data_IF_091158644463
#
_entry.id   IF_091158644463
#
_cell.length_a   1.000
_cell.length_b   1.000
_cell.length_c   1.000
_cell.angle_alpha   90.00
_cell.angle_beta   90.00
_cell.angle_gamma   90.00
#
_symmetry.space_group_name_H-M   'P 1'
#
loop_
_entity.id
_entity.type
_entity.pdbx_description
1 polymer ?
#
# COMPACT_ATOMS: atom_id res chain seq x y z
N UNK A 1 -5.93 28.37 9.44
CA UNK A 1 -7.00 27.05 9.03
C UNK A 1 -8.29 28.18 9.68
N UNK A 2 -9.01 28.06 8.18
CA UNK A 2 -10.22 28.63 8.15
C UNK A 2 -11.40 27.57 9.44
N UNK A 3 -11.92 27.57 10.41
CA UNK A 3 -12.81 27.19 11.25
C UNK A 3 -13.95 26.71 10.52
N UNK A 4 -14.27 24.82 9.93
CA UNK A 4 -14.77 24.47 9.09
C UNK A 4 -16.27 25.01 9.78
N UNK A 5 -17.30 25.29 8.89
CA UNK A 5 -18.90 25.64 9.58
C UNK A 5 -19.49 24.82 8.94
N UNK A 6 -20.07 24.04 9.50
CA UNK A 6 -20.62 22.36 8.85
C UNK A 6 -22.33 22.93 8.31
N UNK A 7 -22.40 24.45 8.67
CA UNK A 7 -23.67 24.75 8.42
C UNK A 7 -23.63 24.94 6.80
N UNK A 8 -22.39 25.81 6.11
CA UNK A 8 -22.41 26.62 5.04
C UNK A 8 -21.31 25.80 4.19
N UNK A 9 -21.03 24.72 4.85
CA UNK A 9 -19.94 23.65 3.59
C UNK A 9 -21.09 23.37 2.42
N UNK A 10 -20.03 23.58 1.02
CA UNK A 10 -21.35 23.30 -0.11
C UNK A 10 -21.06 21.62 -0.17
N UNK A 11 -22.40 21.41 -0.34
CA UNK A 11 -22.69 19.75 -0.36
C UNK A 11 -22.83 18.74 -1.80
N UNK A 12 -21.82 19.41 -2.69
CA UNK A 12 -21.60 19.27 -4.40
C UNK A 12 -20.23 19.09 -4.39
N UNK A 13 -19.97 18.10 -5.26
CA UNK A 13 -18.97 18.02 -6.05
C UNK A 13 -18.02 16.98 -4.70
N UNK A 14 -16.42 17.02 -4.78
CA UNK A 14 -15.91 16.43 -3.71
C UNK A 14 -15.44 17.89 -2.77
N UNK A 15 -15.37 17.01 -1.38
CA UNK A 15 -15.55 17.93 -0.23
C UNK A 15 -14.55 16.93 0.47
N UNK A 16 -13.21 18.28 0.90
CA UNK A 16 -11.96 17.09 2.11
C UNK A 16 -12.53 18.05 3.15
N UNK A 17 -12.95 17.55 4.52
CA UNK A 17 -12.93 18.11 5.47
C UNK A 17 -11.99 17.32 6.64
N UNK A 18 -10.80 18.46 6.94
CA UNK A 18 -9.61 18.08 7.88
C UNK A 18 -10.25 18.32 9.45
N UNK A 19 -10.50 17.24 9.53
CA UNK A 19 -11.11 17.55 11.23
C UNK A 19 -9.92 16.48 12.36
N UNK A 20 -9.52 16.87 13.50
CA UNK A 20 -8.44 16.88 13.97
C UNK A 20 -8.84 16.01 15.18
N UNK A 21 -7.82 15.24 16.10
CA UNK A 21 -8.69 14.46 17.52
C UNK A 21 -9.08 15.52 18.49
N UNK A 22 -10.97 14.99 18.52
CA UNK A 22 -11.56 16.22 19.78
C UNK A 22 -12.16 17.23 18.56
N UNK A 23 -11.85 17.53 17.31
CA UNK A 23 -13.23 18.59 17.28
C UNK A 23 -14.43 18.05 16.49
N UNK A 24 -14.66 16.63 16.83
CA UNK A 24 -16.52 16.41 16.44
C UNK A 24 -16.03 15.69 14.91
N UNK A 25 -15.51 14.98 14.68
CA UNK A 25 -15.66 14.50 13.22
C UNK A 25 -16.87 14.06 13.12
N UNK A 26 -17.47 13.12 13.85
CA UNK A 26 -18.89 12.10 14.25
C UNK A 26 -19.65 13.45 14.13
N UNK A 27 -19.84 14.21 14.92
CA UNK A 27 -20.78 15.34 15.14
C UNK A 27 -20.75 15.66 13.89
N UNK A 28 -19.80 16.54 13.01
CA UNK A 28 -20.07 17.06 11.78
C UNK A 28 -20.71 16.03 10.53
N UNK A 29 -20.42 14.47 11.14
CA UNK A 29 -21.13 14.44 9.87
C UNK A 29 -22.54 13.60 10.36
N UNK A 30 -23.16 13.38 11.21
CA UNK A 30 -24.13 13.57 11.60
C UNK A 30 -24.81 14.81 11.49
N UNK A 31 -24.47 15.95 11.57
CA UNK A 31 -25.00 17.71 10.97
C UNK A 31 -25.22 17.66 9.81
N UNK A 32 -24.12 16.71 8.85
CA UNK A 32 -24.04 17.20 7.61
C UNK A 32 -25.74 16.49 6.96
N UNK A 33 -25.99 14.98 7.89
CA UNK A 33 -26.04 14.11 7.47
C UNK A 33 -27.87 14.61 7.35
N UNK A 34 -28.14 15.41 8.71
CA UNK A 34 -29.51 15.91 8.86
C UNK A 34 -29.59 17.47 7.74
N UNK A 35 -28.65 17.86 7.14
CA UNK A 35 -28.74 19.13 5.97
C UNK A 35 -28.84 17.97 5.05
N UNK A 36 -28.68 17.09 4.48
CA UNK A 36 -28.87 15.98 2.90
C UNK A 36 -30.21 15.88 3.49
N UNK A 37 -30.59 15.24 4.30
CA UNK A 37 -31.91 14.93 4.55
C UNK A 37 -32.93 15.99 4.35
N UNK A 38 -32.90 17.08 5.00
CA UNK A 38 -33.57 18.01 4.74
C UNK A 38 -33.50 19.62 3.89
N UNK A 39 -32.61 18.86 2.78
CA UNK A 39 -32.32 19.40 1.23
C UNK A 39 -31.24 20.87 2.16
N UNK A 40 -30.93 21.12 2.69
CA UNK A 40 -30.22 22.21 3.27
C UNK A 40 -28.88 22.66 2.26
N UNK A 41 -28.88 23.54 1.42
CA UNK A 41 -27.88 24.04 0.45
C UNK A 41 -28.01 23.04 -0.51
N UNK A 42 -28.85 21.79 -1.01
CA UNK A 42 -28.76 21.00 -1.94
C UNK A 42 -29.60 21.57 -3.43
N UNK A 43 -29.55 21.00 -4.16
CA UNK A 43 -30.30 21.30 -5.59
C UNK A 43 -31.58 21.40 -5.44
N UNK A 44 -32.01 22.53 -6.45
CA UNK A 44 -33.90 22.85 -5.67
C UNK A 44 -34.25 22.31 -4.05
N UNK A 45 -33.27 22.62 -3.40
CA UNK A 45 -33.56 21.83 -1.85
C UNK A 45 -34.16 20.65 -1.54
N UNK A 46 -33.84 19.35 -2.71
CA UNK A 46 -34.33 18.37 -2.52
C UNK A 46 -33.49 17.51 -1.85
N UNK A 47 -34.37 17.00 -0.80
CA UNK A 47 -34.11 16.14 0.61
C UNK A 47 -34.10 14.87 0.26
N UNK A 48 -32.61 13.96 0.80
CA UNK A 48 -32.42 12.31 0.41
C UNK A 48 -32.76 11.70 1.41
N UNK A 49 -33.17 10.51 1.17
CA UNK A 49 -33.48 9.57 2.09
C UNK A 49 -32.41 8.48 2.73
N UNK A 50 -32.43 8.10 3.78
CA UNK A 50 -31.18 7.48 3.99
C UNK A 50 -30.39 6.64 3.37
N UNK A 51 -31.39 5.43 2.51
CA UNK A 51 -30.53 4.97 1.59
C UNK A 51 -30.29 5.31 0.43
N UNK A 52 -30.14 6.76 0.01
CA UNK A 52 -29.59 7.38 -0.54
C UNK A 52 -28.60 8.28 -0.24
N UNK A 53 -28.00 8.50 0.89
CA UNK A 53 -26.66 8.90 1.38
C UNK A 53 -25.95 7.73 2.17
N UNK A 54 -24.44 7.61 1.16
CA UNK A 54 -23.79 6.66 1.41
C UNK A 54 -22.82 6.72 2.41
N UNK A 55 -22.83 6.47 3.48
CA UNK A 55 -21.72 6.02 4.43
C UNK A 55 -20.74 5.51 4.98
N UNK A 56 -19.63 5.54 4.78
CA UNK A 56 -18.51 4.22 4.78
C UNK A 56 -17.39 4.81 6.01
N UNK A 57 -17.25 3.17 6.70
CA UNK A 57 -16.19 3.77 7.88
C UNK A 57 -15.44 2.77 7.71
N UNK A 58 -14.62 2.00 8.75
CA UNK A 58 -13.32 1.08 8.57
C UNK A 58 -14.04 -0.62 9.84
N UNK A 59 -14.71 0.13 10.28
CA UNK A 59 -15.06 -0.90 11.58
C UNK A 59 -16.79 -1.32 11.32
N UNK A 60 -16.68 -2.45 11.37
CA UNK A 60 -18.67 -2.98 12.25
C UNK A 60 -18.68 -2.14 13.57
N UNK A 61 -17.92 -2.10 14.43
CA UNK A 61 -18.35 -1.30 15.21
C UNK A 61 -18.69 -0.13 14.96
N UNK A 62 -17.33 0.73 14.15
CA UNK A 62 -18.03 2.50 13.78
C UNK A 62 -19.08 2.55 13.29
N UNK A 63 -19.57 1.23 12.01
CA UNK A 63 -20.95 1.68 11.50
C UNK A 63 -21.96 1.68 12.65
N UNK A 64 -22.05 0.35 13.22
CA UNK A 64 -23.39 0.45 14.38
C UNK A 64 -23.06 1.95 14.69
N UNK A 65 -21.91 2.19 15.83
CA UNK A 65 -22.11 3.67 16.35
C UNK A 65 -22.77 4.90 15.55
N UNK A 66 -22.34 4.81 14.49
CA UNK A 66 -22.60 5.94 13.18
C UNK A 66 -23.83 5.81 12.95
N UNK A 67 -24.20 4.63 12.89
CA UNK A 67 -25.93 4.72 12.54
C UNK A 67 -26.91 4.98 13.58
N UNK A 68 -26.10 5.16 15.05
CA UNK A 68 -27.36 5.21 16.27
C UNK A 68 -26.77 6.51 16.20
N UNK A 69 -26.05 7.28 16.17
CA UNK A 69 -25.48 8.81 16.44
C UNK A 69 -26.28 9.59 15.48
N UNK A 70 -26.59 9.19 14.37
CA UNK A 70 -27.30 9.62 12.97
C UNK A 70 -28.68 9.31 13.18
N UNK A 71 -29.03 8.64 13.40
CA UNK A 71 -30.78 8.53 13.76
C UNK A 71 -31.08 9.15 15.15
N UNK A 72 -30.28 9.51 16.26
CA UNK A 72 -30.45 10.39 17.39
C UNK A 72 -30.57 11.79 16.63
N UNK A 73 -29.40 12.34 15.99
CA UNK A 73 -29.61 13.79 15.39
C UNK A 73 -30.59 13.99 14.38
N UNK A 74 -30.78 12.56 14.07
CA UNK A 74 -32.00 13.17 13.06
C UNK A 74 -33.53 13.22 13.97
N UNK A 75 -33.49 12.55 15.15
CA UNK A 75 -35.03 12.32 15.92
C UNK A 75 -34.50 13.82 16.78
N UNK A 76 -33.64 14.28 17.19
CA UNK A 76 -33.26 15.50 17.74
C UNK A 76 -33.49 16.91 17.05
N UNK A 77 -33.43 16.93 15.45
CA UNK A 77 -33.76 17.75 14.73
C UNK A 77 -34.97 17.64 14.37
N UNK A 78 -35.46 16.72 14.47
CA UNK A 78 -37.30 16.58 14.14
C UNK A 78 -38.04 17.00 15.20
N UNK A 79 -37.53 16.97 16.62
CA UNK A 79 -37.94 17.39 17.91
C UNK A 79 -38.29 18.97 17.49
N UNK A 80 -37.25 19.47 17.07
CA UNK A 80 -36.64 20.78 16.96
C UNK A 80 -37.85 21.57 16.12
N UNK A 81 -37.91 21.11 14.73
CA UNK A 81 -38.35 21.98 13.97
C UNK A 81 -40.10 21.52 14.48
N UNK A 82 -40.38 20.65 15.08
CA UNK A 82 -41.71 20.79 15.29
C UNK A 82 -42.33 21.67 16.33
N UNK A 83 -41.05 21.86 17.73
CA UNK A 83 -41.85 22.92 18.11
C UNK A 83 -41.72 24.49 17.75
N UNK A 84 -40.62 24.52 16.70
CA UNK A 84 -40.50 25.77 16.15
C UNK A 84 -42.09 25.76 15.25
N UNK A 85 -42.58 24.67 14.81
CA UNK A 85 -44.25 24.90 13.94
C UNK A 85 -44.84 25.14 14.94
N UNK A 86 -44.80 24.91 16.34
CA UNK A 86 -45.77 25.03 16.96
C UNK A 86 -45.61 26.28 17.98
N UNK A 87 -44.69 27.07 17.82
CA UNK A 87 -44.39 27.80 18.44
C UNK A 87 -44.02 27.72 19.71
N UNK A 88 -43.47 26.65 20.03
CA UNK A 88 -43.02 26.20 21.34
C UNK A 88 -41.48 26.64 21.29
N UNK A 89 -40.93 26.92 22.03
CA UNK A 89 -39.11 27.31 22.45
C UNK A 89 -38.66 25.85 22.62
N UNK A 90 -37.87 25.44 21.45
CA UNK A 90 -36.58 24.14 21.17
C UNK A 90 -35.58 23.85 21.98
N UNK A 91 -35.40 23.10 22.69
CA UNK A 91 -34.06 22.69 23.69
C UNK A 91 -32.57 22.91 22.72
N UNK A 92 -31.52 24.24 23.83
CA UNK A 92 -30.98 24.53 23.21
C UNK A 92 -30.12 23.59 22.24
N UNK A 93 -29.80 24.51 20.76
CA UNK A 93 -28.92 23.78 20.01
C UNK A 93 -28.62 24.52 18.69
N UNK A 94 -27.09 25.01 19.02
CA UNK A 94 -26.98 26.18 18.13
C UNK A 94 -26.98 25.98 16.89
N UNK A 95 -26.52 24.66 16.77
CA UNK A 95 -26.56 24.35 15.03
C UNK A 95 -27.85 24.31 14.19
N UNK A 96 -29.02 23.74 15.21
CA UNK A 96 -29.87 23.91 14.72
C UNK A 96 -30.98 24.87 14.69
N UNK A 97 -30.50 25.98 15.68
CA UNK A 97 -31.02 26.97 15.70
C UNK A 97 -30.66 28.08 14.22
N UNK A 98 -29.45 28.13 14.41
CA UNK A 98 -28.99 28.99 12.86
C UNK A 98 -29.79 27.87 11.27
N UNK A 99 -29.31 26.89 11.50
CA UNK A 99 -30.43 26.01 10.43
C UNK A 99 -31.31 26.17 10.04
N UNK A 100 -32.79 26.28 11.07
CA UNK A 100 -33.57 27.11 11.53
C UNK A 100 -34.08 28.42 10.66
N UNK A 101 -32.94 29.33 11.08
CA UNK A 101 -33.03 30.42 10.46
C UNK A 101 -32.67 30.74 9.02
N UNK A 102 -31.34 29.55 8.54
CA UNK A 102 -31.14 29.69 6.70
C UNK A 102 -32.75 29.17 6.17
N UNK A 103 -33.71 28.64 6.44
CA UNK A 103 -34.60 27.85 5.49
C UNK A 103 -35.93 28.88 5.96
N UNK A 104 -36.28 28.93 4.85
CA UNK A 104 -37.51 29.92 4.50
C UNK A 104 -38.16 28.72 5.15
N UNK A 105 -39.80 29.98 6.21
CA UNK A 105 -40.51 29.09 7.02
C UNK A 105 -41.39 28.26 6.12
N UNK A 106 -41.52 28.13 5.40
CA UNK A 106 -42.48 27.24 4.29
C UNK A 106 -42.06 26.07 4.59
N UNK A 107 -41.14 25.93 4.87
CA UNK A 107 -39.86 24.63 4.40
C UNK A 107 -39.66 24.01 5.88
N UNK A 108 -40.37 24.87 6.60
CA UNK A 108 -40.22 23.89 8.17
C UNK A 108 -41.16 22.67 8.34
N UNK A 109 -42.92 22.73 8.17
CA UNK A 109 -43.39 21.23 7.81
C UNK A 109 -42.52 20.14 6.93
N UNK A 110 -41.72 20.71 5.58
CA UNK A 110 -41.32 19.37 5.34
C UNK A 110 -39.92 19.66 5.67
N UNK A 111 -39.37 19.71 6.69
CA UNK A 111 -38.14 19.06 7.53
C UNK A 111 -38.51 18.38 8.65
N UNK A 112 -39.67 19.15 8.97
CA UNK A 112 -40.74 17.69 10.13
C UNK A 112 -40.77 16.67 9.73
N UNK A 113 -41.23 16.25 8.91
CA UNK A 113 -41.88 14.94 7.86
C UNK A 113 -40.57 14.45 7.11
N UNK A 114 -39.46 15.01 6.53
CA UNK A 114 -38.56 14.59 6.40
C UNK A 114 -37.35 13.92 6.96
N UNK A 115 -37.16 14.37 8.33
CA UNK A 115 -36.73 14.18 9.34
C UNK A 115 -37.15 12.52 10.01
N UNK A 116 -38.81 12.99 9.96
CA UNK A 116 -39.18 11.89 10.82
C UNK A 116 -39.08 10.42 9.90
N UNK A 117 -39.31 10.76 8.53
CA UNK A 117 -39.39 9.60 7.73
C UNK A 117 -37.68 8.80 7.95
N UNK A 118 -36.90 9.64 7.55
CA UNK A 118 -35.77 9.46 7.60
C UNK A 118 -35.23 8.62 9.27
N UNK A 119 -35.84 9.18 10.20
CA UNK A 119 -35.27 8.65 11.63
C UNK A 119 -36.43 7.42 11.48
N UNK A 120 -37.09 6.75 10.73
CA UNK A 120 -37.88 5.28 10.77
C UNK A 120 -37.13 4.94 9.90
N UNK A 121 -36.46 5.38 8.87
CA UNK A 121 -36.12 4.53 8.19
C UNK A 121 -34.37 3.74 7.82
N UNK A 122 -34.34 4.31 9.14
CA UNK A 122 -32.84 4.06 9.26
C UNK A 122 -32.06 2.58 9.79
N UNK A 123 -32.94 1.49 9.51
CA UNK A 123 -32.84 0.69 9.41
C UNK A 123 -32.48 0.02 7.85
N UNK A 124 -32.72 0.80 6.81
CA UNK A 124 -32.43 0.85 5.64
C UNK A 124 -31.26 1.33 4.80
N UNK A 125 -30.43 2.40 6.26
CA UNK A 125 -29.36 3.55 5.84
C UNK A 125 -28.33 2.33 5.03
N UNK A 126 -28.03 3.34 4.13
CA UNK A 126 -26.48 2.80 3.33
C UNK A 126 -25.40 3.38 4.55
N UNK A 127 -25.56 2.59 5.54
CA UNK A 127 -23.91 2.83 6.46
C UNK A 127 -23.48 1.28 6.53
N UNK A 128 -22.01 1.55 5.82
CA UNK A 128 -21.68 0.19 5.53
C UNK A 128 -19.87 0.60 5.94
N UNK A 129 -19.37 -0.68 6.32
CA UNK A 129 -17.95 -0.97 6.37
C UNK A 129 -17.34 -0.78 4.49
N UNK A 130 -16.19 -0.31 4.61
CA UNK A 130 -15.77 -0.21 2.89
C UNK A 130 -15.70 -1.70 1.97
N UNK A 131 -15.85 -2.90 2.46
CA UNK A 131 -15.38 -3.60 2.48
C UNK A 131 -16.87 -3.86 2.22
N UNK A 132 -17.88 -4.57 3.28
CA UNK A 132 -19.45 -4.61 3.05
C UNK A 132 -19.89 -3.98 2.28
N UNK A 133 -19.63 -2.56 1.72
CA UNK A 133 -20.45 -2.22 0.45
C UNK A 133 -19.50 -2.45 -0.80
N UNK A 134 -18.50 -2.64 -0.80
CA UNK A 134 -17.77 -2.81 -2.03
C UNK A 134 -18.79 -5.00 -2.56
N UNK A 135 -18.38 -5.86 -1.59
CA UNK A 135 -19.12 -6.75 -1.37
C UNK A 135 -20.47 -6.55 -1.49
N UNK A 136 -21.67 -5.55 -1.03
CA UNK A 136 -22.49 -5.51 -2.27
C UNK A 136 -22.75 -5.09 -3.39
N UNK A 137 -22.03 -3.90 -3.92
CA UNK A 137 -22.19 -3.60 -4.31
C UNK A 137 -21.84 -4.88 -6.10
N UNK A 138 -21.04 -5.70 -5.72
CA UNK A 138 -20.64 -6.33 -6.55
C UNK A 138 -21.21 -7.65 -7.02
N UNK A 139 -22.50 -7.68 -5.39
CA UNK A 139 -23.38 -9.06 -5.60
C UNK A 139 -24.56 -8.29 -6.04
N UNK A 140 -25.12 -6.94 -6.21
CA UNK A 140 -26.40 -6.32 -6.31
C UNK A 140 -26.20 -6.13 -7.76
N UNK A 141 -25.07 -5.99 -8.22
CA UNK A 141 -24.41 -5.91 -10.37
C UNK A 141 -23.92 -7.02 -10.54
N UNK A 142 -23.93 -7.89 -10.12
CA UNK A 142 -23.36 -9.12 -10.73
C UNK A 142 -23.52 -9.21 -11.98
N UNK A 143 -24.69 -9.32 -12.59
CA UNK A 143 -24.72 -9.06 -14.09
C UNK A 143 -23.75 -8.36 -15.02
N UNK A 144 -23.58 -7.14 -14.29
CA UNK A 144 -22.52 -6.28 -14.70
C UNK A 144 -21.12 -6.24 -14.35
N UNK A 145 -20.80 -6.64 -13.46
CA UNK A 145 -19.37 -7.10 -12.44
C UNK A 145 -18.85 -8.47 -13.23
N UNK A 146 -19.57 -9.46 -13.58
CA UNK A 146 -19.74 -10.67 -14.10
C UNK A 146 -18.95 -11.52 -13.02
N UNK A 147 -19.39 -11.10 -11.81
CA UNK A 147 -18.81 -11.79 -10.64
C UNK A 147 -20.05 -12.88 -10.20
N UNK A 148 -19.49 -14.04 -10.00
CA UNK A 148 -20.25 -15.64 -9.07
C UNK A 148 -21.13 -15.08 -8.41
N UNK A 149 -22.57 -15.55 -8.42
CA UNK A 149 -23.77 -15.21 -7.55
C UNK A 149 -23.52 -15.70 -5.91
N UNK A 150 -22.56 -17.02 -5.66
CA UNK A 150 -22.13 -17.27 -4.58
C UNK A 150 -20.76 -17.60 -4.59
N UNK A 151 -19.83 -16.97 -3.83
CA UNK A 151 -19.05 -17.18 -3.34
C UNK A 151 -18.64 -16.91 -2.03
N UNK A 152 -17.80 -18.06 -0.85
CA UNK A 152 -17.67 -18.08 0.03
C UNK A 152 -16.23 -16.84 0.14
N UNK A 153 -15.99 -16.54 1.76
CA UNK A 153 -14.72 -15.92 2.07
C UNK A 153 -13.62 -17.16 2.15
N UNK A 154 -12.15 -16.66 1.78
CA UNK A 154 -11.65 -17.47 2.27
C UNK A 154 -11.03 -16.94 3.93
N UNK A 155 -11.16 -18.06 4.39
CA UNK A 155 -10.92 -17.60 5.92
C UNK A 155 -9.36 -18.10 6.16
N UNK A 156 -8.25 -18.81 5.56
CA UNK A 156 -7.36 -18.85 5.73
C UNK A 156 -6.29 -18.50 4.45
N UNK A 157 -6.12 -16.95 4.57
CA UNK A 157 -5.11 -16.98 2.83
C UNK A 157 -4.06 -17.47 3.26
N UNK A 158 -3.33 -17.89 4.16
CA UNK A 158 -1.88 -17.82 4.62
C UNK A 158 -1.96 -19.61 4.45
N UNK A 159 -2.45 -19.96 4.94
CA UNK A 159 -2.53 -21.98 4.74
C UNK A 159 -2.77 -22.14 3.14
N UNK A 160 -3.47 -21.52 2.74
CA UNK A 160 -3.43 -21.62 0.77
C UNK A 160 -2.25 -21.44 0.21
N UNK A 161 -1.66 -19.85 0.46
CA UNK A 161 -0.32 -19.61 0.41
C UNK A 161 1.12 -20.61 1.24
N UNK A 162 0.93 -20.86 1.99
CA UNK A 162 2.09 -21.88 2.14
C UNK A 162 1.97 -23.18 1.45
N UNK A 163 0.81 -23.73 1.39
CA UNK A 163 0.26 -24.79 0.14
C UNK A 163 1.24 -24.89 -0.95
N UNK A 164 0.95 -23.77 -1.63
CA UNK A 164 1.18 -22.97 -3.07
C UNK A 164 2.85 -22.86 -3.16
N UNK A 165 3.25 -22.39 -1.82
CA UNK A 165 4.71 -22.34 -1.83
C UNK A 165 5.90 -23.39 -1.74
N UNK A 166 4.76 -24.48 -1.22
CA UNK A 166 5.39 -25.76 -1.11
C UNK A 166 5.63 -26.70 -2.45
N UNK A 167 4.31 -26.47 -2.78
CA UNK A 167 4.21 -26.91 -4.53
C UNK A 167 5.33 -26.34 -5.56
N UNK A 168 5.03 -25.07 -5.63
CA UNK A 168 5.75 -24.25 -6.38
C UNK A 168 7.52 -25.04 -6.07
N UNK A 169 8.05 -24.64 -4.78
CA UNK A 169 9.49 -25.23 -4.42
C UNK A 169 9.92 -26.31 -5.05
N UNK A 170 8.85 -27.53 -5.00
CA UNK A 170 8.30 -28.99 -5.34
C UNK A 170 9.10 -28.80 -6.77
N UNK A 171 8.20 -28.06 -7.95
CA UNK A 171 8.48 -28.08 -8.97
C UNK A 171 9.87 -27.71 -9.72
N UNK A 172 10.31 -26.22 -8.72
CA UNK A 172 11.40 -25.51 -9.58
C UNK A 172 12.36 -25.95 -9.05
N UNK A 173 12.48 -25.65 -7.76
CA UNK A 173 14.15 -26.27 -7.16
C UNK A 173 14.49 -27.77 -7.26
N UNK A 174 13.38 -28.58 -6.14
CA UNK A 174 13.85 -30.27 -6.10
C UNK A 174 14.38 -30.77 -7.69
N UNK A 175 13.97 -30.38 -8.87
CA UNK A 175 15.04 -30.78 -10.17
C UNK A 175 16.08 -30.54 -10.53
N UNK A 176 16.37 -29.50 -9.94
CA UNK A 176 17.68 -28.82 -10.28
C UNK A 176 18.87 -29.64 -9.62
N UNK A 177 20.09 -29.40 -10.10
CA UNK A 177 21.19 -29.82 -9.81
C UNK A 177 21.97 -29.36 -8.41
N UNK A 178 22.85 -30.38 -7.65
CA UNK A 178 23.00 -30.23 -6.07
C UNK A 178 23.75 -28.51 -6.14
N UNK A 179 24.85 -28.17 -7.75
CA UNK A 179 25.16 -27.17 -7.24
C UNK A 179 23.91 -25.63 -6.98
N UNK A 180 22.88 -25.76 -8.07
CA UNK A 180 22.51 -24.95 -8.02
C UNK A 180 20.87 -25.15 -6.92
N UNK A 181 21.07 -26.12 -6.54
CA UNK A 181 20.74 -25.88 -5.19
C UNK A 181 20.89 -25.44 -3.90
N UNK A 182 22.28 -25.79 -3.60
CA UNK A 182 23.17 -24.73 -2.67
C UNK A 182 23.01 -23.53 -2.79
N UNK A 183 23.43 -22.98 -4.66
CA UNK A 183 22.70 -21.32 -4.39
C UNK A 183 21.47 -21.10 -4.04
N UNK A 184 20.06 -22.00 -4.62
CA UNK A 184 19.03 -21.09 -4.01
C UNK A 184 18.81 -21.19 -2.51
N UNK A 185 19.11 -22.24 -1.31
CA UNK A 185 19.20 -22.36 -0.23
C UNK A 185 20.27 -21.09 0.39
N UNK A 186 21.42 -20.64 -0.18
CA UNK A 186 22.36 -19.11 0.47
C UNK A 186 21.53 -18.36 -0.23
N UNK A 187 20.81 -18.11 -0.86
CA UNK A 187 20.25 -16.69 -1.95
C UNK A 187 19.30 -16.33 -1.31
N UNK A 188 18.32 -17.73 -0.92
CA UNK A 188 16.50 -17.76 -1.33
C UNK A 188 16.14 -17.60 0.38
N UNK A 189 16.86 -18.50 1.12
CA UNK A 189 16.73 -19.31 2.12
C UNK A 189 16.30 -20.69 2.40
N UNK A 190 16.15 -20.95 3.73
CA UNK A 190 16.75 -22.69 3.62
C UNK A 190 15.44 -23.47 3.63
N UNK A 191 14.27 -22.79 3.60
CA UNK A 191 13.29 -23.55 3.46
C UNK A 191 11.93 -22.43 2.36
N UNK A 192 10.93 -23.15 2.26
CA UNK A 192 9.79 -22.28 1.46
C UNK A 192 9.39 -21.45 1.81
N UNK A 193 8.97 -21.42 3.44
CA UNK A 193 8.50 -20.32 3.97
C UNK A 193 9.47 -18.93 4.12
N UNK A 194 10.62 -18.74 3.82
CA UNK A 194 11.57 -17.70 3.53
C UNK A 194 11.19 -17.03 2.41
N UNK A 195 10.69 -17.97 1.17
CA UNK A 195 10.66 -17.51 -0.51
C UNK A 195 9.25 -17.11 0.04
N UNK A 196 7.94 -17.27 0.85
CA UNK A 196 6.71 -16.73 0.76
C UNK A 196 6.81 -15.33 1.14
N UNK A 197 7.71 -15.11 2.31
CA UNK A 197 7.60 -13.94 2.86
C UNK A 197 8.48 -12.75 1.77
N UNK A 198 9.20 -13.36 1.00
CA UNK A 198 9.97 -12.12 -0.25
C UNK A 198 9.14 -11.77 -1.24
N UNK A 199 7.97 -13.46 -0.91
CA UNK A 199 7.30 -12.83 -2.20
C UNK A 199 5.64 -11.91 -1.96
N UNK A 200 5.52 -12.31 -0.32
CA UNK A 200 4.40 -11.30 0.09
C UNK A 200 4.82 -9.85 0.07
N UNK A 201 6.56 -9.66 0.33
CA UNK A 201 7.06 -8.39 0.43
C UNK A 201 6.57 -7.26 -1.34
N UNK A 202 7.37 -8.43 -2.06
CA UNK A 202 6.52 -8.42 -3.71
C UNK A 202 5.35 -8.03 -3.97
N UNK A 203 4.52 -8.60 -3.46
CA UNK A 203 3.05 -8.15 -3.70
C UNK A 203 2.22 -7.31 -3.19
N UNK A 204 3.14 -7.20 -1.79
CA UNK A 204 2.69 -5.81 -0.94
C UNK A 204 2.76 -4.40 -1.67
N UNK A 205 4.48 -4.21 -2.52
CA UNK A 205 4.51 -3.31 -3.05
C UNK A 205 3.88 -3.15 -4.39
N UNK A 206 2.84 -3.99 -5.03
CA UNK A 206 2.67 -4.23 -6.37
C UNK A 206 1.33 -3.71 -6.55
N UNK A 207 0.65 -4.27 -5.46
CA UNK A 207 -0.99 -4.22 -4.88
C UNK A 207 -1.54 -3.26 -4.66
N UNK A 208 -0.44 -2.31 -3.86
CA UNK A 208 -0.58 -1.00 -2.95
C UNK A 208 -1.23 -0.06 -3.90
N UNK A 209 -0.63 0.19 -5.30
CA UNK A 209 -1.88 0.85 -6.28
C UNK A 209 -1.96 0.25 -7.00
N UNK A 210 -3.08 0.80 -7.70
CA UNK A 210 -3.80 0.15 -9.21
C UNK A 210 -2.97 0.54 -10.16
N UNK A 211 -2.74 -0.27 -11.32
CA UNK A 211 -1.99 0.50 -12.23
C UNK A 211 -2.53 0.84 -13.20
N UNK A 212 -1.64 1.71 -13.67
CA UNK A 212 -2.19 3.38 -14.52
C UNK A 212 -2.86 3.22 -15.83
N UNK A 213 -2.27 1.69 -16.38
CA UNK A 213 -2.79 1.18 -17.38
C UNK A 213 -3.64 -0.15 -17.69
N UNK A 214 -4.69 -0.13 -17.94
CA UNK A 214 -5.69 -1.64 -18.59
C UNK A 214 -4.39 -2.80 -18.93
N UNK A 215 -3.51 -2.78 -19.15
CA UNK A 215 -2.38 -3.98 -19.13
C UNK A 215 -1.76 -4.30 -18.03
N UNK A 216 -3.25 -4.98 -17.60
CA UNK A 216 -2.47 -5.84 -16.69
C UNK A 216 -1.97 -7.11 -17.12
N UNK A 217 -1.54 -6.98 -18.01
CA UNK A 217 -0.91 -8.72 -18.84
C UNK A 217 0.09 -8.23 -19.74
N UNK A 218 0.79 -7.39 -19.53
CA UNK A 218 2.44 -7.32 -20.56
C UNK A 218 2.94 -8.26 -20.18
N UNK A 219 2.59 -9.35 -20.43
CA UNK A 219 3.63 -10.51 -20.76
C UNK A 219 5.18 -10.65 -20.55
N UNK A 220 5.21 -10.42 -18.77
CA UNK A 220 6.49 -10.34 -18.23
C UNK A 220 7.01 -10.69 -18.69
N UNK A 221 8.19 -11.47 -19.57
CA UNK A 221 9.00 -12.16 -19.61
C UNK A 221 9.95 -12.65 -17.93
N UNK A 222 9.05 -13.69 -17.67
CA UNK A 222 9.69 -13.75 -15.97
C UNK A 222 10.72 -15.09 -16.51
N UNK A 223 11.58 -14.84 -16.41
CA UNK A 223 13.30 -15.82 -16.81
C UNK A 223 13.07 -16.82 -15.85
N UNK A 224 13.06 -18.12 -16.41
CA UNK A 224 13.44 -19.40 -15.52
C UNK A 224 14.20 -19.87 -14.14
N UNK A 225 13.93 -20.14 -13.24
CA UNK A 225 15.28 -20.29 -12.02
C UNK A 225 16.59 -20.57 -13.00
N UNK A 226 16.33 -21.65 -13.49
CA UNK A 226 17.58 -22.53 -13.91
C UNK A 226 18.71 -20.75 -14.67
N UNK A 227 17.93 -20.29 -15.61
CA UNK A 227 18.55 -19.29 -16.45
C UNK A 227 19.04 -17.73 -15.48
N UNK A 228 18.33 -17.96 -14.45
CA UNK A 228 18.77 -16.94 -13.38
C UNK A 228 19.97 -17.17 -12.28
N UNK A 229 19.78 -18.65 -12.07
CA UNK A 229 21.26 -19.34 -11.41
C UNK A 229 22.09 -19.50 -12.37
N UNK A 230 21.84 -19.82 -13.02
CA UNK A 230 23.26 -20.41 -14.45
C UNK A 230 24.34 -19.35 -14.36
N UNK A 231 23.89 -18.21 -14.74
CA UNK A 231 25.11 -17.20 -14.69
C UNK A 231 25.55 -16.86 -13.59
N UNK A 232 24.47 -16.85 -11.85
CA UNK A 232 25.10 -16.54 -10.75
C UNK A 232 26.06 -17.79 -10.46
N UNK A 233 25.66 -18.96 -10.52
CA UNK A 233 27.05 -20.07 -10.20
C UNK A 233 27.62 -19.93 -10.74
N UNK A 234 28.11 -19.08 -12.37
CA UNK A 234 29.15 -19.67 -13.09
C UNK A 234 30.46 -18.24 -12.11
N UNK A 235 29.47 -16.81 -12.29
CA UNK A 235 30.43 -15.75 -11.33
C UNK A 235 30.47 -16.04 -9.92
N UNK A 236 29.83 -17.17 -9.19
CA UNK A 236 30.08 -17.39 -8.00
C UNK A 236 31.48 -18.35 -7.79
N UNK A 237 31.71 -19.56 -8.79
CA UNK A 237 32.68 -20.09 -9.53
C UNK A 237 33.97 -18.71 -9.94
N UNK A 238 33.48 -18.18 -10.50
CA UNK A 238 34.94 -17.48 -11.16
C UNK A 238 35.60 -16.78 -10.05
N UNK A 239 34.80 -16.11 -9.35
CA UNK A 239 35.08 -15.41 -7.92
C UNK A 239 35.65 -16.17 -6.52
N UNK A 240 35.53 -17.45 -6.47
CA UNK A 240 35.95 -18.60 -5.56
C UNK A 240 37.64 -19.03 -6.42
N UNK A 241 37.66 -18.78 -7.85
CA UNK A 241 38.84 -19.19 -8.45
C UNK A 241 39.67 -18.12 -8.21
N UNK A 242 39.39 -17.20 -8.27
CA UNK A 242 40.23 -15.25 -8.21
C UNK A 242 40.50 -14.93 -6.76
N UNK A 243 39.59 -15.64 -5.99
CA UNK A 243 40.27 -15.38 -4.88
C UNK A 243 41.21 -16.58 -4.30
N UNK A 244 41.23 -17.83 -4.48
CA UNK A 244 42.63 -18.76 -4.65
C UNK A 244 43.77 -18.32 -5.05
N UNK A 245 43.20 -17.53 -6.18
CA UNK A 245 44.89 -17.22 -6.87
C UNK A 245 44.84 -16.26 -6.59
N UNK A 246 44.55 -15.22 -5.59
CA UNK A 246 44.88 -13.97 -5.07
C UNK A 246 45.64 -14.40 -3.31
N UNK A 247 44.90 -15.51 -2.73
CA UNK A 247 45.31 -15.86 -1.47
C UNK A 247 46.55 -16.36 -1.88
N UNK A 248 46.76 -17.30 -3.16
CA UNK A 248 47.98 -18.16 -3.26
C UNK A 248 49.57 -17.02 -3.72
N UNK A 249 48.82 -15.82 -4.47
CA UNK A 249 49.94 -14.75 -4.15
C UNK A 249 50.55 -13.76 -3.02
N UNK A 250 49.96 -14.36 -1.80
CA UNK A 250 50.65 -13.46 -0.76
C UNK A 250 51.65 -14.39 -0.43
N UNK A 251 52.74 -13.27 0.12
CA UNK A 251 53.88 -12.91 0.42
C UNK A 251 53.75 -12.70 1.70
N UNK A 252 54.69 -13.93 2.61
CA UNK A 252 54.87 -13.50 4.08
C UNK A 252 55.47 -11.96 4.41
N UNK A 253 55.82 -11.25 3.56
CA UNK A 253 56.49 -10.46 3.89
C UNK A 253 55.85 -9.12 3.33
N UNK A 254 54.60 -9.49 3.05
CA UNK A 254 53.53 -8.13 2.76
C UNK A 254 53.27 -7.46 3.76
N UNK A 255 52.89 -8.23 4.70
CA UNK A 255 52.17 -7.32 6.03
C UNK A 255 53.29 -5.96 6.74
N UNK A 256 54.75 -6.48 6.26
CA UNK A 256 55.62 -5.55 7.16
C UNK A 256 56.09 -4.41 5.75
N UNK A 257 55.53 -4.85 4.18
CA UNK A 257 56.04 -3.92 3.33
C UNK A 257 54.95 -2.72 3.25
N UNK A 258 53.60 -3.57 3.70
CA UNK A 258 51.93 -2.24 3.96
C UNK A 258 52.60 -1.22 4.70
N UNK A 259 53.21 -2.00 6.12
CA UNK A 259 53.36 -0.84 7.33
C UNK A 259 54.90 -0.48 6.66
N UNK A 260 55.90 -0.41 6.30
CA UNK A 260 56.56 0.28 5.74
C UNK A 260 56.63 1.24 4.51
N UNK A 261 55.65 0.57 3.68
CA UNK A 261 54.97 1.76 3.00
C UNK A 261 53.93 3.06 3.72
N UNK A 262 53.44 2.64 4.36
CA UNK A 262 52.49 3.75 5.38
C UNK A 262 53.38 4.70 6.51
N UNK A 263 54.51 3.80 6.84
CA UNK A 263 55.51 4.67 7.83
C UNK A 263 56.21 5.67 7.07
N UNK A 264 56.94 5.01 5.44
CA UNK A 264 57.39 6.42 4.73
C UNK A 264 56.60 7.14 4.02
N UNK A 265 55.08 7.12 4.40
CA UNK A 265 54.35 7.79 3.98
C UNK A 265 53.73 7.79 2.32
N UNK A 266 53.71 6.64 1.57
CA UNK A 266 53.23 6.56 0.54
C UNK A 266 52.31 5.74 0.92
N UNK A 267 51.37 5.61 1.36
CA UNK A 267 50.11 5.30 1.60
C UNK A 267 49.35 6.16 2.42
N UNK A 268 48.90 7.68 2.08
CA UNK A 268 47.98 8.82 2.30
C UNK A 268 47.11 8.82 2.31
N UNK A 269 45.80 8.93 3.04
CA UNK A 269 44.52 9.31 2.64
C UNK A 269 43.64 9.91 3.89
N UNK A 270 42.38 10.54 4.13
CA UNK A 270 41.80 11.34 4.98
C UNK A 270 41.00 9.88 5.56
N UNK A 271 41.47 9.82 6.37
CA UNK A 271 40.73 9.17 7.65
C UNK A 271 41.46 7.38 8.11
N UNK A 272 42.15 7.40 7.22
CA UNK A 272 43.25 6.26 7.52
C UNK A 272 44.23 6.65 8.69
N UNK A 273 44.07 6.14 10.06
CA UNK A 273 44.78 6.27 11.29
C UNK A 273 45.65 5.03 11.46
N UNK A 274 46.99 5.19 11.89
CA UNK A 274 47.53 3.65 11.84
C UNK A 274 46.85 2.82 12.90
N UNK A 275 46.32 3.32 13.49
CA UNK A 275 45.66 1.96 14.91
C UNK A 275 44.86 0.99 13.61
N UNK A 276 43.98 1.78 12.93
CA UNK A 276 43.00 1.31 12.07
C UNK A 276 43.49 0.39 10.61
N UNK A 277 44.77 0.89 10.52
CA UNK A 277 45.22 0.58 9.24
C UNK A 277 46.20 -0.77 9.54
N UNK A 278 46.63 -0.96 10.68
CA UNK A 278 46.90 -1.77 11.47
C UNK A 278 46.58 -3.32 11.40
N UNK A 279 45.06 -2.78 12.16
CA UNK A 279 44.10 -3.44 11.94
C UNK A 279 43.26 -4.20 11.10
N UNK A 280 43.69 -3.81 9.82
CA UNK A 280 43.36 -4.04 8.39
C UNK A 280 44.10 -4.95 7.43
N UNK A 281 45.61 -4.37 8.07
CA UNK A 281 46.71 -5.57 6.97
C UNK A 281 46.66 -6.83 8.28
N UNK A 282 46.57 -6.25 9.49
CA UNK A 282 45.90 -8.09 10.45
C UNK A 282 44.74 -8.87 9.65
N UNK A 283 44.02 -8.46 9.71
CA UNK A 283 42.60 -8.85 8.60
C UNK A 283 42.50 -9.49 7.42
N UNK A 284 43.12 -8.79 6.46
CA UNK A 284 43.75 -9.03 5.34
C UNK A 284 45.07 -10.40 5.60
N UNK A 285 45.99 -10.48 6.62
CA UNK A 285 46.96 -11.68 6.71
C UNK A 285 46.02 -12.56 6.95
N UNK A 286 45.32 -12.61 7.90
CA UNK A 286 44.25 -13.23 8.58
C UNK A 286 43.36 -14.54 6.97
N UNK A 287 42.87 -13.44 6.56
CA UNK A 287 41.95 -13.68 5.17
C UNK A 287 43.08 -14.75 4.15
N UNK A 288 43.74 -14.02 3.92
CA UNK A 288 45.25 -14.72 2.59
C UNK A 288 45.81 -15.81 3.27
N UNK A 289 46.40 -15.94 4.10
CA UNK A 289 47.18 -16.75 4.90
C UNK A 289 46.43 -18.30 5.53
N UNK A 290 44.99 -17.73 6.26
CA UNK A 290 44.50 -18.47 7.40
C UNK A 290 42.96 -19.24 6.33
N UNK A 291 42.45 -18.46 5.38
CA UNK A 291 41.23 -18.53 5.09
C UNK A 291 40.22 -17.67 6.08
N UNK A 292 40.69 -16.99 6.77
CA UNK A 292 39.28 -16.20 7.33
C UNK A 292 38.13 -15.19 6.74
N UNK A 293 37.25 -15.07 7.01
CA UNK A 293 36.08 -14.17 5.92
C UNK A 293 36.86 -12.83 6.34
N UNK A 294 36.47 -11.84 5.51
CA UNK A 294 36.48 -10.77 5.82
C UNK A 294 35.72 -9.65 5.06
N UNK A 295 35.17 -8.37 5.55
CA UNK A 295 34.74 -7.56 4.37
C UNK A 295 35.26 -6.91 3.44
N UNK A 296 34.51 -7.58 2.21
CA UNK A 296 34.68 -6.63 0.86
C UNK A 296 35.17 -5.45 1.09
N UNK A 297 34.50 -4.59 1.97
CA UNK A 297 35.26 -3.33 2.07
C UNK A 297 36.89 -2.82 2.46
N UNK A 298 37.10 -4.05 3.18
CA UNK A 298 38.19 -4.35 3.91
C UNK A 298 39.61 -4.26 2.55
N UNK A 299 38.92 -5.22 1.38
CA UNK A 299 39.53 -6.07 0.63
C UNK A 299 39.59 -4.63 -0.91
N UNK A 300 39.00 -4.21 -0.86
CA UNK A 300 38.57 -3.03 -1.76
C UNK A 300 39.89 -2.08 -1.73
N UNK A 301 40.32 -1.47 0.01
CA UNK A 301 41.23 -0.92 -0.01
C UNK A 301 42.27 -0.79 -0.23
N UNK A 302 42.90 -2.35 -0.63
CA UNK A 302 43.83 -2.94 -0.97
C UNK A 302 44.66 -3.15 -2.23
N UNK A 303 43.39 -3.31 -3.13
CA UNK A 303 43.42 -2.64 -5.02
C UNK A 303 44.48 -1.99 -5.17
N UNK A 304 44.89 -2.05 -6.24
CA UNK A 304 46.47 -1.46 -6.76
C UNK A 304 45.62 -0.19 -6.76
N UNK A 305 44.61 -0.27 -7.87
CA UNK A 305 43.78 1.23 -8.02
C UNK A 305 43.84 2.42 -6.86
N UNK A 306 43.56 1.61 -5.33
CA UNK A 306 43.51 2.11 -4.42
C UNK A 306 44.61 2.64 -3.71
N UNK A 307 45.38 1.70 -3.83
CA UNK A 307 46.95 2.00 -3.18
C UNK A 307 47.69 3.26 -4.20
N UNK A 308 47.30 3.24 -5.38
CA UNK A 308 48.02 3.95 -6.13
C UNK A 308 47.57 5.88 -5.97
N UNK A 309 45.69 5.58 -5.90
CA UNK A 309 45.49 6.85 -5.23
C UNK A 309 45.66 7.29 -4.07
N UNK A 310 46.42 6.10 -3.17
CA UNK A 310 47.00 7.29 -2.14
C UNK A 310 48.80 6.92 -2.11
N UNK A 311 48.81 7.32 -3.02
CA UNK A 311 49.98 7.72 -2.99
C UNK A 311 51.26 6.30 -3.38
N UNK A 312 51.02 5.46 -3.42
CA UNK A 312 51.96 4.31 -3.21
C UNK A 312 52.11 3.44 -5.25
N UNK A 313 52.81 4.12 -5.90
CA UNK A 313 53.00 3.51 -7.43
C UNK A 313 53.31 2.50 -7.02
N UNK A 314 53.99 1.97 -6.67
CA UNK A 314 54.95 0.31 -6.42
C UNK A 314 53.75 -0.62 -5.60
N UNK A 315 53.15 -0.46 -5.69
CA UNK A 315 51.69 -1.35 -5.52
C UNK A 315 51.42 -2.39 -6.72
N UNK A 316 51.56 -1.81 -7.73
CA UNK A 316 51.62 -2.10 -9.35
C UNK A 316 52.86 -3.51 -9.50
N UNK A 317 53.33 -3.22 -8.56
CA UNK A 317 54.86 -4.61 -8.58
C UNK A 317 54.26 -5.58 -8.04
N UNK A 318 53.48 -5.77 -6.96
CA UNK A 318 52.90 -6.99 -6.40
C UNK A 318 51.85 -7.52 -7.19
N UNK A 319 52.18 -8.46 -7.21
CA UNK A 319 51.01 -9.60 -7.66
C UNK A 319 49.72 -9.98 -7.42
N UNK A 320 50.12 -10.02 -5.58
CA UNK A 320 48.64 -9.74 -5.07
C UNK A 320 47.73 -8.61 -5.09
N UNK A 321 48.27 -7.51 -5.27
CA UNK A 321 47.12 -6.35 -5.32
C UNK A 321 46.71 -6.10 -6.39
N UNK A 322 47.38 -6.67 -7.90
CA UNK A 322 46.57 -6.84 -9.35
C UNK A 322 45.77 -8.03 -9.10
N UNK A 323 45.78 -8.97 -8.25
CA UNK A 323 45.00 -10.01 -8.78
C UNK A 323 43.69 -9.65 -7.61
N UNK A 324 44.23 -8.93 -6.52
CA UNK A 324 42.91 -8.42 -5.51
C UNK A 324 42.16 -8.01 -6.45
N UNK A 325 42.60 -6.34 -7.09
CA UNK A 325 41.72 -5.80 -8.53
C UNK A 325 40.99 -6.60 -9.13
N UNK A 326 41.43 -7.44 -9.74
CA UNK A 326 41.13 -8.64 -11.01
C UNK A 326 39.62 -9.06 -10.00
N UNK A 327 39.97 -9.53 -8.71
CA UNK A 327 38.75 -9.94 -7.88
C UNK A 327 37.55 -9.31 -7.48
N UNK A 328 38.17 -8.19 -7.14
CA UNK A 328 37.38 -7.03 -7.08
C UNK A 328 36.19 -6.66 -8.01
N UNK A 329 36.93 -6.70 -8.98
CA UNK A 329 36.22 -6.43 -10.19
C UNK A 329 34.88 -7.37 -10.65
N UNK A 330 35.48 -8.59 -10.70
CA UNK A 330 34.67 -9.77 -10.77
C UNK A 330 33.47 -9.77 -9.73
N UNK A 331 33.96 -9.59 -8.66
CA UNK A 331 32.50 -9.34 -7.07
C UNK A 331 31.76 -8.34 -7.52
N UNK A 332 32.08 -7.16 -8.27
CA UNK A 332 31.68 -6.00 -8.28
C UNK A 332 29.88 -6.27 -9.81
N UNK A 333 30.86 -7.18 -10.97
CA UNK A 333 29.74 -7.85 -11.43
C UNK A 333 28.54 -8.92 -11.01
N UNK A 334 28.32 -8.99 -9.53
CA UNK A 334 27.37 -9.54 -9.58
C UNK A 334 26.24 -9.97 -10.05
N UNK A 335 25.42 -11.27 -10.95
CA UNK A 335 24.38 -10.59 -11.68
C UNK A 335 23.45 -11.36 -10.62
N UNK A 336 22.16 -10.45 -10.85
CA UNK A 336 20.89 -10.31 -10.73
C UNK A 336 20.46 -11.48 -10.39
N UNK A 337 20.29 -12.44 -9.36
CA UNK A 337 19.72 -13.70 -8.99
C UNK A 337 18.45 -13.38 -8.00
N UNK A 338 18.22 -12.86 -6.98
CA UNK A 338 17.30 -13.10 -6.44
C UNK A 338 16.40 -12.27 -6.30
N UNK A 339 16.31 -11.17 -7.20
CA UNK A 339 14.70 -10.38 -6.80
C UNK A 339 14.21 -11.24 -8.60
N UNK A 340 14.85 -11.78 -9.24
CA UNK A 340 14.21 -12.78 -10.78
C UNK A 340 13.73 -13.94 -9.92
N UNK A 341 14.70 -14.58 -9.28
CA UNK A 341 13.91 -15.70 -8.86
C UNK A 341 12.42 -15.47 -7.43
N UNK A 342 12.45 -14.39 -6.84
CA UNK A 342 11.25 -13.53 -6.57
C UNK A 342 10.53 -13.46 -7.25
N UNK A 343 10.51 -13.02 -8.31
CA UNK A 343 9.97 -12.28 -9.62
C UNK A 343 9.25 -13.26 -9.97
N UNK A 344 9.75 -14.28 -10.54
CA UNK A 344 9.32 -15.75 -10.89
C UNK A 344 8.49 -16.24 -9.98
N UNK A 345 8.52 -16.41 -8.92
CA UNK A 345 7.99 -17.39 -7.97
C UNK A 345 6.74 -16.37 -7.61
N UNK A 346 6.65 -15.13 -7.80
CA UNK A 346 5.87 -14.31 -7.54
C UNK A 346 4.90 -14.14 -8.07
N UNK A 347 5.27 -14.06 -9.89
CA UNK A 347 4.29 -14.55 -11.04
C UNK A 347 3.33 -15.63 -10.74
N UNK A 348 4.37 -17.02 -10.90
CA UNK A 348 3.30 -18.68 -10.58
C UNK A 348 2.44 -18.93 -9.33
N UNK A 349 2.94 -18.44 -8.26
CA UNK A 349 2.33 -18.37 -7.26
C UNK A 349 0.93 -17.52 -7.22
N UNK A 350 0.73 -15.83 -7.68
CA UNK A 350 0.07 -15.43 -8.05
C UNK A 350 -1.25 -15.72 -9.01
N UNK A 351 -0.99 -16.66 -9.96
CA UNK A 351 -1.59 -17.49 -10.73
C UNK A 351 -2.03 -18.42 -10.12
N UNK A 352 -1.71 -19.35 -9.28
CA UNK A 352 -1.65 -20.38 -8.62
C UNK A 352 -2.86 -20.02 -7.70
N UNK A 353 -2.72 -18.96 -7.23
CA UNK A 353 -3.43 -18.43 -5.82
C UNK A 353 -4.90 -18.12 -5.99
N UNK A 354 -4.83 -17.25 -7.30
CA UNK A 354 -6.27 -17.21 -8.19
C UNK A 354 -6.87 -18.28 -8.69
N UNK A 355 -6.08 -19.38 -9.61
CA UNK A 355 -6.98 -20.40 -10.02
C UNK A 355 -6.89 -21.09 -8.91
N UNK A 356 -6.54 -21.40 -7.50
CA UNK A 356 -7.34 -22.09 -6.30
C UNK A 356 -8.39 -21.42 -5.91
N UNK A 357 -8.52 -20.25 -5.25
CA UNK A 357 -9.51 -19.22 -5.18
C UNK A 357 -10.83 -19.50 -6.09
N UNK A 358 -10.51 -19.59 -7.47
CA UNK A 358 -11.87 -19.40 -8.40
C UNK A 358 -12.41 -20.92 -8.06
N UNK A 359 -11.60 -21.92 -8.41
CA UNK A 359 -11.71 -23.11 -8.16
C UNK A 359 -12.43 -24.03 -7.08
N UNK A 360 -12.40 -22.89 -6.01
CA UNK A 360 -13.21 -23.21 -4.86
C UNK A 360 -14.44 -22.09 -4.41
N UNK A 361 -14.61 -21.24 -5.65
CA UNK A 361 -15.32 -20.16 -5.72
C UNK A 361 -15.14 -19.53 -4.23
N UNK A 362 -14.17 -19.03 -3.62
CA UNK A 362 -13.65 -18.03 -2.72
C UNK A 362 -12.82 -16.55 -3.06
N UNK A 363 -13.21 -15.98 -2.09
CA UNK A 363 -12.67 -14.51 -2.48
C UNK A 363 -12.09 -14.37 -1.28
N UNK A 364 -11.19 -13.07 -1.09
CA UNK A 364 -10.14 -12.60 0.26
C UNK A 364 -10.69 -10.98 -0.59
N UNK A 365 -10.89 -10.05 0.81
CA UNK A 365 -10.89 -8.56 0.99
C UNK A 365 -10.30 -7.87 0.15
N UNK A 366 -9.43 -8.64 -0.36
CA UNK A 366 -8.49 -7.65 -1.48
C UNK A 366 -9.09 -7.72 -2.66
N UNK A 367 -9.50 -8.98 -3.60
CA UNK A 367 -10.46 -9.38 -4.70
C UNK A 367 -11.06 -8.48 -4.40
N UNK A 368 -12.00 -8.04 -3.43
CA UNK A 368 -13.92 -7.54 -3.55
C UNK A 368 -13.18 -5.97 -4.09
N UNK A 369 -11.96 -5.70 -3.71
CA UNK A 369 -11.50 -3.98 -4.06
C UNK A 369 -10.96 -4.14 -5.06
N UNK A 370 -10.31 -4.72 -5.72
CA UNK A 370 -9.59 -4.98 -7.09
C UNK A 370 -10.66 -5.09 -7.74
N UNK A 371 -11.95 -6.26 -7.55
CA UNK A 371 -13.09 -6.49 -8.51
C UNK A 371 -13.84 -5.18 -8.63
N UNK A 372 -14.21 -4.55 -7.98
CA UNK A 372 -14.79 -3.47 -8.09
C UNK A 372 -14.32 -2.00 -8.78
N UNK A 373 -13.05 -2.13 -8.20
CA UNK A 373 -12.40 -1.18 -9.10
C UNK A 373 -12.46 -1.49 -10.79
N UNK A 374 -12.19 -3.15 -11.08
CA UNK A 374 -12.22 -2.99 -12.29
C UNK A 374 -13.52 -3.10 -13.34
N UNK A 375 -14.58 -3.57 -12.11
CA UNK A 375 -15.46 -3.61 -12.87
C UNK A 375 -16.20 -1.66 -12.98
N UNK A 376 -15.72 -0.74 -12.50
CA UNK A 376 -15.73 0.90 -12.40
C UNK A 376 -15.24 1.19 -13.52
N UNK A 377 -14.20 0.52 -13.80
CA UNK A 377 -13.38 1.25 -15.23
C UNK A 377 -13.76 0.11 -16.55
N UNK A 378 -14.62 -0.73 -16.39
CA UNK A 378 -14.57 -1.64 -17.33
C UNK A 378 -15.58 -0.49 -18.81
N UNK A 379 -15.58 -0.99 -19.45
CA UNK A 379 -16.14 -0.10 -20.98
C UNK A 379 -17.61 0.55 -20.54
N UNK A 380 -17.84 1.04 -21.12
CA UNK A 380 -19.41 1.71 -20.69
C UNK A 380 -19.55 2.34 -19.17
N UNK A 381 -19.33 2.74 -18.30
CA UNK A 381 -18.99 3.60 -16.97
C UNK A 381 -20.49 3.08 -16.40
N UNK A 382 -21.49 2.15 -17.01
CA UNK A 382 -22.67 1.45 -16.81
C UNK A 382 -22.85 1.42 -15.21
N UNK A 383 -21.92 0.82 -14.33
CA UNK A 383 -21.80 0.46 -12.93
C UNK A 383 -21.65 1.88 -12.28
N UNK A 384 -20.71 2.53 -12.38
CA UNK A 384 -20.38 4.02 -12.07
C UNK A 384 -21.46 5.00 -11.73
N UNK A 385 -22.31 4.98 -13.27
CA UNK A 385 -23.42 5.66 -13.24
C UNK A 385 -24.65 5.23 -12.21
N UNK A 386 -24.91 3.93 -12.91
CA UNK A 386 -25.97 3.53 -11.46
C UNK A 386 -25.92 3.41 -10.22
N UNK A 387 -24.62 3.04 -9.60
CA UNK A 387 -23.86 3.51 -7.93
C UNK A 387 -24.18 4.69 -7.68
N UNK A 388 -23.67 5.76 -8.42
CA UNK A 388 -24.30 7.15 -8.15
C UNK A 388 -25.75 7.70 -8.17
N UNK A 389 -26.38 6.76 -9.33
CA UNK A 389 -27.88 7.37 -9.41
C UNK A 389 -28.66 6.74 -7.89
N UNK A 390 -28.23 5.65 -7.18
CA UNK A 390 -28.52 4.90 -6.05
C UNK A 390 -28.15 6.12 -5.13
N UNK A 391 -26.57 6.49 -5.40
CA UNK A 391 -25.97 6.99 -4.26
C UNK A 391 -25.84 8.49 -4.67
N UNK A 392 -26.87 9.59 -4.59
CA UNK A 392 -25.95 11.17 -5.31
C UNK A 392 -24.91 11.15 -3.79
N UNK A 393 -25.22 11.27 -2.79
CA UNK A 393 -24.41 11.63 -1.91
C UNK A 393 -23.73 10.14 -1.01
N UNK A 394 -22.24 10.66 -0.93
CA UNK A 394 -21.05 9.52 -0.33
C UNK A 394 -20.68 10.40 0.97
N UNK A 395 -20.27 9.77 1.94
CA UNK A 395 -19.93 10.72 2.92
C UNK A 395 -18.58 9.28 3.57
N UNK A 396 -17.34 9.67 3.86
CA UNK A 396 -16.27 8.72 4.38
C UNK A 396 -16.00 8.90 5.20
N UNK A 397 -15.90 8.79 6.28
CA UNK A 397 -15.46 8.89 7.86
C UNK A 397 -13.76 8.06 7.46
N UNK A 398 -13.20 8.66 8.20
CA UNK A 398 -11.42 8.04 8.24
C UNK A 398 -11.00 7.87 7.51
N UNK A 399 -10.64 9.24 6.26
CA UNK A 399 -10.29 9.16 5.17
C UNK A 399 -8.78 8.94 4.59
N UNK A 400 -8.37 9.53 6.08
CA UNK A 400 -6.83 9.36 5.86
C UNK A 400 -6.74 7.62 5.95
N UNK A 401 -7.43 6.68 6.14
CA UNK A 401 -7.01 4.96 6.52
C UNK A 401 -7.62 4.74 5.02
N UNK A 402 -7.57 5.51 4.05
CA UNK A 402 -8.33 4.81 2.73
C UNK A 402 -6.87 4.65 1.56
N UNK A 403 -6.88 3.25 1.16
CA UNK A 403 -5.81 2.47 0.35
C UNK A 403 -6.03 3.54 -1.24
N UNK A 404 -5.41 3.14 -1.91
CA UNK A 404 -5.67 3.91 -3.47
C UNK A 404 -6.67 3.18 -4.15
N UNK A 405 -6.99 2.18 -4.22
CA UNK A 405 -7.89 0.60 -5.32
C UNK A 405 -9.66 1.31 -4.17
N UNK A 406 -9.69 1.89 -2.91
CA UNK A 406 -10.75 2.13 -2.47
C UNK A 406 -11.01 3.62 -3.01
N UNK A 407 -9.89 4.80 -3.07
CA UNK A 407 -9.98 6.24 -3.54
C UNK A 407 -10.39 6.18 -4.86
N UNK A 408 -9.52 5.67 -5.20
CA UNK A 408 -10.24 5.38 -7.18
C UNK A 408 -11.07 5.02 -7.74
N UNK A 409 -11.72 4.12 -7.12
CA UNK A 409 -12.82 3.73 -7.21
C UNK A 409 -14.58 4.80 -6.75
N UNK A 410 -13.85 5.36 -5.56
CA UNK A 410 -14.76 6.65 -5.24
C UNK A 410 -15.11 8.04 -6.70
N UNK A 411 -13.83 8.08 -6.74
CA UNK A 411 -13.23 8.96 -7.57
C UNK A 411 -13.69 8.77 -8.91
N UNK A 412 -13.77 7.54 -9.73
CA UNK A 412 -14.39 7.13 -10.81
C UNK A 412 -16.35 7.24 -10.63
N UNK A 413 -16.46 6.88 -9.42
CA UNK A 413 -18.35 7.08 -9.13
C UNK A 413 -18.39 8.67 -9.06
N UNK A 414 -17.31 9.63 -8.18
CA UNK A 414 -17.99 10.80 -8.76
C UNK A 414 -16.89 11.76 -9.30
N UNK A 415 -16.81 11.22 -10.57
CA UNK A 415 -16.11 12.64 -11.56
C UNK A 415 -16.95 13.58 -11.83
N UNK A 416 -15.65 14.37 -11.36
CA UNK A 416 -16.03 16.06 -11.93
C UNK A 416 -16.82 16.54 -13.44
N UNK A 417 -15.91 15.21 -14.11
CA UNK A 417 -16.77 15.77 -15.21
C UNK A 417 -18.38 14.56 -15.71
N UNK A 418 -18.64 13.52 -15.05
CA UNK A 418 -20.06 13.64 -14.72
C UNK A 418 -20.94 13.48 -13.51
N UNK A 419 -20.35 14.49 -13.24
CA UNK A 419 -20.99 14.52 -11.51
C UNK A 419 -21.65 16.34 -11.67
N UNK A 420 -23.06 16.33 -10.97
CA UNK A 420 -23.51 18.09 -11.22
C UNK A 420 -23.59 18.27 -9.71
N UNK A 421 -24.18 19.51 -9.73
CA UNK A 421 -25.07 20.06 -8.39
C UNK A 421 -25.92 19.21 -7.64
N UNK A 422 -26.65 18.01 -7.67
CA UNK A 422 -26.77 17.21 -6.77
C UNK A 422 -26.04 15.79 -6.53
N UNK A 423 -24.76 16.12 -7.16
CA UNK A 423 -24.14 14.52 -6.37
C UNK A 423 -22.78 15.42 -4.92
N UNK A 424 -22.56 14.62 -4.44
CA UNK A 424 -20.98 14.98 -3.73
C UNK A 424 -20.71 13.53 -2.80
N UNK A 425 -19.09 13.69 -3.04
CA UNK A 425 -18.15 13.26 -2.37
C UNK A 425 -17.92 14.07 -1.07
N UNK A 426 -18.36 13.65 0.05
CA UNK A 426 -17.76 14.13 1.32
C UNK A 426 -16.42 13.31 2.02
N UNK A 427 -15.13 13.53 1.95
CA UNK A 427 -14.26 12.57 2.54
C UNK A 427 -13.74 13.29 4.01
N UNK A 428 -13.97 13.03 4.85
CA UNK A 428 -13.43 13.61 6.43
C UNK A 428 -12.23 13.01 7.38
N UNK A 429 -11.74 13.14 7.54
CA UNK A 429 -10.13 12.69 8.06
C UNK A 429 -9.62 13.77 9.01
N UNK A 430 -8.24 13.02 9.54
CA UNK A 430 -7.29 13.91 10.04
C UNK A 430 -5.89 13.36 9.56
N UNK A 431 -5.16 13.80 8.53
CA UNK A 431 -3.76 13.36 8.19
C UNK A 431 -2.66 12.80 9.21
N UNK A 432 -2.89 13.60 10.40
CA UNK A 432 -2.03 13.38 11.74
C UNK A 432 -2.29 12.04 12.05
N UNK A 433 -3.17 11.15 11.83
CA UNK A 433 -3.90 10.02 12.31
C UNK A 433 -3.07 8.95 11.34
N UNK A 434 -3.29 9.11 10.54
CA UNK A 434 -2.91 8.56 9.64
C UNK A 434 -1.46 7.25 10.08
N UNK A 435 -2.15 5.87 10.76
CA UNK A 435 -0.83 4.89 11.10
C UNK A 435 -1.53 3.61 10.98
N UNK A 436 -2.33 3.52 9.63
CA UNK A 436 -2.65 2.28 9.32
C UNK A 436 -2.20 2.14 8.00
N UNK A 437 -0.68 2.19 7.72
CA UNK A 437 -0.22 1.96 6.57
C UNK A 437 0.48 0.44 6.37
N UNK A 438 0.16 -0.27 7.45
CA UNK A 438 0.29 -1.87 7.72
C UNK A 438 -0.47 -2.64 7.00
N UNK A 439 -1.78 -1.62 7.23
CA UNK A 439 -2.76 -2.53 5.84
C UNK A 439 -3.72 -1.83 4.55
N UNK A 440 -2.13 -1.83 4.29
CA UNK A 440 -2.48 -0.41 2.86
C UNK A 440 -3.15 0.75 2.90
N UNK A 441 -3.25 1.48 3.97
CA UNK A 441 -3.78 2.86 4.27
C UNK A 441 -2.52 3.61 3.46
N UNK A 442 -2.80 4.89 2.77
CA UNK A 442 -2.03 5.53 1.86
C UNK A 442 -1.76 7.08 2.01
N UNK A 443 -1.01 7.33 2.63
CA UNK A 443 -0.78 9.03 3.23
C UNK A 443 -1.21 9.84 1.97
N UNK A 444 -0.42 9.28 0.81
CA UNK A 444 -0.24 10.14 -0.48
C UNK A 444 -1.61 9.87 -1.44
N UNK A 445 -2.51 9.21 -0.85
CA UNK A 445 -4.27 9.17 -1.17
C UNK A 445 -4.64 10.20 -1.19
N UNK A 446 -4.80 10.51 0.40
CA UNK A 446 -5.27 11.68 0.96
C UNK A 446 -4.67 12.77 0.73
N UNK A 447 -3.45 12.57 0.39
CA UNK A 447 -2.93 14.30 -0.29
C UNK A 447 -2.64 14.85 -1.53
N UNK A 448 -3.45 13.27 -2.48
CA UNK A 448 -3.70 13.55 -4.08
C UNK A 448 -5.05 13.96 -3.98
N UNK A 449 -5.97 13.14 -3.21
CA UNK A 449 -7.46 13.63 -3.12
C UNK A 449 -7.60 15.36 -2.87
N UNK A 450 -6.80 15.49 -1.98
CA UNK A 450 -6.38 17.14 -1.40
C UNK A 450 -5.88 18.30 -2.37
N UNK A 451 -5.35 17.37 -3.38
CA UNK A 451 -4.98 18.35 -4.10
C UNK A 451 -6.26 18.03 -5.63
N UNK A 452 -6.90 18.00 -5.82
CA UNK A 452 -7.82 17.37 -6.79
C UNK A 452 -9.18 18.05 -6.27
#
# INVERSE_FOLDING_TARGET
MNTLDPLHLPLRQRQIIEASAGTGKTWTLAALYVRLVIGHGRFNGEGLSPSQILVMTFTEAATAELRERIRKRLHEAALWFEHVLQGRAPAKDPFLERLSKDLPDEFQSACVRRLHLAAQAMDEAAIYTIHGWSRRMLSSFALMSRDLFEQSHLDNPNALLKQLVRDHWRKWYYPLPMDLQRVVLDQLGANPDDLLERVKLLWKAQDLTPPTSNNEDDGVAVSLPVDSLTPYLAWQNHCQSLEADTRQAWQAHLPDVLHDARANGWIKGPGIRDDYFSKWVNDLTQWASLGQTIDLKILTRFTTEKLQACGWESANNFAFFQRLSVLMQAAAQEPECVSLLVAHAGHELRQAYQQAKLNQSQFDFNDLLQRLHHALHADGGELADAIRQQYPVAMVDEFQDTDPWQYQSLDRIYDSSRVDDRHALVMIGDPKQAIYSFRGADLDTYLSARQS
#
